data_IF_435299324645
#
_entry.id   IF_435299324645
#
_cell.length_a   1.000
_cell.length_b   1.000
_cell.length_c   1.000
_cell.angle_alpha   90.00
_cell.angle_beta   90.00
_cell.angle_gamma   90.00
#
_symmetry.space_group_name_H-M   'P 1'
#
loop_
_entity.id
_entity.type
_entity.pdbx_description
1 polymer ?
#
# COMPACT_ATOMS: atom_id res chain seq x y z
N UNK A 1 -9.25 8.57 3.65
CA UNK A 1 -7.18 8.57 4.20
C UNK A 1 -6.73 9.03 3.81
N UNK A 2 -5.94 8.24 2.68
CA UNK A 2 -4.95 8.68 1.98
C UNK A 2 -5.26 9.78 0.34
N UNK A 3 -6.56 9.89 0.52
CA UNK A 3 -7.12 10.55 -0.61
C UNK A 3 -6.98 12.55 -0.06
N UNK A 4 -7.73 12.10 1.34
CA UNK A 4 -7.68 13.56 1.65
C UNK A 4 -6.05 13.92 2.28
N UNK A 5 -5.19 12.60 2.70
CA UNK A 5 -3.96 13.12 3.19
C UNK A 5 -3.04 13.57 2.09
N UNK A 6 -3.15 13.28 0.62
CA UNK A 6 -2.82 13.59 -0.65
C UNK A 6 -2.99 14.78 -1.09
N UNK A 7 -3.94 15.24 -0.86
CA UNK A 7 -4.98 16.97 -0.97
C UNK A 7 -4.09 18.10 -0.19
N UNK A 8 -3.81 17.18 1.35
CA UNK A 8 -3.93 18.63 2.15
C UNK A 8 -2.27 18.40 2.32
N UNK A 9 -1.38 17.28 2.02
CA UNK A 9 0.09 17.23 1.88
C UNK A 9 0.57 17.92 0.07
N UNK A 10 -0.38 18.16 -0.87
CA UNK A 10 -0.28 18.85 -2.16
C UNK A 10 0.84 17.77 -2.79
N UNK A 11 0.86 16.10 -2.51
CA UNK A 11 1.63 14.67 -2.61
C UNK A 11 2.27 15.26 -4.18
N UNK A 12 3.56 15.25 -4.43
CA UNK A 12 4.56 14.91 -5.84
C UNK A 12 4.98 14.13 -5.92
N UNK A 13 5.29 13.48 -6.42
CA UNK A 13 5.92 12.54 -6.64
C UNK A 13 7.32 12.43 -7.12
N UNK A 14 7.76 13.77 -7.57
CA UNK A 14 8.58 14.10 -8.43
C UNK A 14 9.79 14.68 -7.03
N UNK A 15 9.04 15.18 -5.77
CA UNK A 15 10.02 15.19 -4.57
C UNK A 15 9.56 14.81 -3.61
N UNK A 16 9.39 13.34 -3.85
CA UNK A 16 8.74 12.07 -2.83
C UNK A 16 9.24 12.50 -1.83
N UNK A 17 10.59 12.80 -1.35
CA UNK A 17 10.85 12.92 -0.02
C UNK A 17 10.72 14.33 0.92
N UNK A 18 10.14 15.10 0.21
CA UNK A 18 9.36 16.22 0.62
C UNK A 18 8.23 16.05 0.74
N UNK A 19 6.89 15.86 -0.21
CA UNK A 19 5.92 14.96 0.28
C UNK A 19 5.39 14.29 1.18
N UNK A 20 6.30 13.27 1.05
CA UNK A 20 6.55 11.80 2.43
C UNK A 20 6.81 12.88 3.91
N UNK A 21 7.86 14.22 4.25
CA UNK A 21 7.91 14.57 5.21
C UNK A 21 6.65 15.44 5.57
N UNK A 22 5.84 15.96 4.73
CA UNK A 22 4.78 16.82 4.88
C UNK A 22 3.53 15.63 5.27
N UNK A 23 3.19 14.59 4.74
CA UNK A 23 2.25 13.55 5.09
C UNK A 23 2.81 13.32 6.57
N UNK A 24 4.29 12.75 6.55
CA UNK A 24 4.37 12.53 8.38
C UNK A 24 4.45 13.20 9.03
N UNK A 25 4.53 14.49 9.18
CA UNK A 25 4.14 15.82 9.73
C UNK A 25 2.11 16.20 10.10
N UNK A 26 2.09 15.69 9.13
CA UNK A 26 0.34 16.10 9.31
C UNK A 26 -0.54 14.92 9.94
N UNK A 27 0.55 13.41 9.35
CA UNK A 27 -0.86 12.57 10.50
C UNK A 27 -0.25 12.56 12.13
N UNK A 28 1.39 13.17 12.39
CA UNK A 28 1.65 13.33 13.64
C UNK A 28 0.78 14.23 14.45
N UNK A 29 0.16 15.30 13.76
CA UNK A 29 -0.54 16.50 13.89
C UNK A 29 -2.30 15.65 14.34
N UNK A 30 -2.56 15.23 13.59
CA UNK A 30 -3.81 14.81 13.37
C UNK A 30 -3.85 13.71 14.60
N UNK A 31 -2.77 12.58 14.57
CA UNK A 31 -2.82 11.56 15.48
C UNK A 31 -2.93 12.33 16.90
N UNK A 32 -1.69 13.48 17.25
CA UNK A 32 -2.06 14.14 18.79
C UNK A 32 -3.62 14.38 18.92
N UNK A 33 -4.04 15.48 18.30
CA UNK A 33 -5.45 15.89 17.99
C UNK A 33 -6.58 14.69 18.34
N UNK A 34 -6.35 13.43 17.66
CA UNK A 34 -7.15 12.87 17.95
C UNK A 34 -7.33 11.65 19.45
N UNK A 35 -6.03 11.97 19.78
CA UNK A 35 -5.98 11.39 21.28
C UNK A 35 -6.83 12.49 22.27
N UNK A 36 -6.86 13.02 22.29
CA UNK A 36 -7.80 14.32 22.97
C UNK A 36 -9.27 14.04 22.90
N UNK A 37 -9.75 13.22 22.17
CA UNK A 37 -10.96 13.54 21.60
C UNK A 37 -11.65 11.66 21.73
N UNK A 38 -13.07 11.67 22.48
CA UNK A 38 -13.66 10.41 21.83
C UNK A 38 -13.10 9.23 22.32
N UNK A 39 -13.69 8.24 22.42
CA UNK A 39 -13.75 6.86 22.69
C UNK A 39 -12.37 6.09 22.37
N UNK A 40 -11.70 5.66 23.71
CA UNK A 40 -10.19 4.98 23.23
C UNK A 40 -10.08 4.03 22.50
N UNK A 41 -11.32 3.04 22.04
CA UNK A 41 -11.39 1.76 21.30
C UNK A 41 -10.88 2.40 19.72
N UNK A 42 -12.67 3.95 19.56
CA UNK A 42 -12.08 4.23 18.12
C UNK A 42 -10.82 5.19 17.71
N UNK A 43 -10.30 5.56 18.84
CA UNK A 43 -9.22 6.04 19.00
C UNK A 43 -8.15 5.47 18.42
N UNK A 44 -7.63 4.10 18.80
CA UNK A 44 -6.87 3.30 18.19
C UNK A 44 -7.07 2.74 16.97
N UNK A 45 -8.19 2.10 16.63
CA UNK A 45 -8.26 1.53 15.20
C UNK A 45 -8.24 3.07 14.15
N UNK A 46 -8.73 4.34 14.80
CA UNK A 46 -8.31 5.48 13.50
C UNK A 46 -7.19 5.97 13.55
N UNK A 47 -6.41 6.06 14.62
CA UNK A 47 -4.89 5.96 14.46
C UNK A 47 -4.37 4.58 13.80
N UNK A 48 -4.97 3.43 13.49
CA UNK A 48 -4.32 2.75 12.86
C UNK A 48 -4.31 2.91 11.26
N UNK A 49 -5.54 3.19 11.52
CA UNK A 49 -6.62 3.99 9.31
C UNK A 49 -5.17 4.99 9.04
N UNK A 50 -4.49 5.96 10.33
CA UNK A 50 -3.99 7.05 9.73
C UNK A 50 -2.59 6.41 9.64
N UNK A 51 -2.05 5.78 10.35
CA UNK A 51 -0.62 4.83 10.55
C UNK A 51 -0.81 4.29 8.93
N UNK A 52 -1.71 3.54 8.74
CA UNK A 52 -1.89 3.11 7.34
C UNK A 52 -1.87 3.88 5.91
N UNK A 53 -2.30 5.02 6.37
CA UNK A 53 -2.57 5.90 5.29
C UNK A 53 -1.69 6.77 4.19
N UNK A 54 -1.61 6.73 3.35
CA UNK A 54 -0.04 7.15 2.16
C UNK A 54 -0.50 7.92 1.81
N UNK A 55 0.00 9.57 1.33
CA UNK A 55 -0.81 10.36 0.50
C UNK A 55 -0.16 10.13 -1.09
N UNK A 56 0.92 8.93 -1.13
CA UNK A 56 1.34 8.54 -2.54
C UNK A 56 0.57 8.11 -3.32
N UNK A 57 -0.55 7.26 -2.51
CA UNK A 57 -1.96 6.91 -2.97
C UNK A 57 -2.90 7.62 -4.05
N UNK A 58 -2.84 6.89 -5.57
CA UNK A 58 -3.49 7.96 -6.60
C UNK A 58 -4.88 7.56 -6.66
N UNK A 59 -5.21 6.33 -6.32
CA UNK A 59 -6.92 5.17 -6.47
C UNK A 59 -7.16 4.83 -5.39
N UNK A 60 -8.50 4.04 -4.98
CA UNK A 60 -8.77 3.44 -4.05
C UNK A 60 -8.54 2.40 -4.61
N UNK A 61 -8.47 1.49 -4.94
CA UNK A 61 -7.62 0.26 -5.53
C UNK A 61 -5.76 0.33 -5.24
N UNK A 62 -5.37 1.11 -5.33
CA UNK A 62 -3.51 1.47 -4.46
C UNK A 62 -3.97 1.47 -3.48
N UNK A 63 -4.94 1.94 -2.54
CA UNK A 63 -5.46 2.11 -1.68
C UNK A 63 -5.74 0.83 -0.74
N UNK A 64 -6.52 -0.22 -1.29
CA UNK A 64 -6.65 -1.67 -1.13
C UNK A 64 -5.87 -2.68 -1.14
N UNK A 65 -4.86 -2.33 -2.27
CA UNK A 65 -3.34 -2.89 -2.06
C UNK A 65 -2.46 -2.87 -1.26
N UNK A 66 -2.32 -1.43 -0.60
CA UNK A 66 -1.31 -0.57 0.85
C UNK A 66 -2.50 -1.67 2.07
N UNK A 67 -3.34 -2.02 1.79
CA UNK A 67 -3.76 -2.21 3.06
C UNK A 67 -3.70 -3.84 3.46
N UNK A 68 -3.83 -4.33 2.08
CA UNK A 68 -3.51 -5.69 1.93
C UNK A 68 -2.21 -6.20 2.35
N UNK A 69 -1.02 -5.55 2.18
CA UNK A 69 0.02 -5.04 2.73
C UNK A 69 0.76 -5.14 4.12
N UNK A 70 -0.15 -4.22 4.31
CA UNK A 70 -0.04 -3.52 6.15
C UNK A 70 -0.92 -4.90 6.77
N UNK A 71 -1.94 -5.49 6.52
CA UNK A 71 -2.31 -6.67 7.28
C UNK A 71 -1.62 -7.49 7.22
N UNK A 72 -0.62 -8.11 6.19
CA UNK A 72 -0.18 -9.52 5.89
C UNK A 72 1.00 -9.35 6.62
N UNK A 73 2.02 -8.00 6.95
CA UNK A 73 2.99 -7.41 7.22
C UNK A 73 2.84 -7.00 8.71
N UNK A 74 1.99 -6.99 9.50
CA UNK A 74 1.44 -6.69 10.81
C UNK A 74 2.97 -6.71 12.19
N UNK A 75 3.15 -8.06 11.55
CA UNK A 75 3.93 -8.28 12.96
C UNK A 75 5.33 -8.70 11.92
N UNK A 76 5.63 -7.94 11.01
CA UNK A 76 6.93 -7.84 10.02
C UNK A 76 7.85 -6.59 10.43
N UNK A 77 9.11 -6.64 10.23
CA UNK A 77 9.89 -5.16 10.32
C UNK A 77 9.83 -4.86 8.40
N UNK A 78 9.13 -5.75 7.23
CA UNK A 78 9.40 -5.13 6.39
C UNK A 78 7.91 -4.27 5.98
N UNK A 79 7.03 -4.10 6.95
CA UNK A 79 6.02 -2.76 7.11
C UNK A 79 6.59 -1.89 7.04
N UNK A 80 7.80 -1.44 7.55
CA UNK A 80 8.47 -0.09 7.41
C UNK A 80 9.51 0.31 6.09
N UNK A 81 9.13 -0.93 5.44
CA UNK A 81 9.95 -0.39 4.37
C UNK A 81 8.84 -0.67 2.77
N UNK A 82 7.23 -0.56 3.50
CA UNK A 82 6.41 -0.16 2.54
C UNK A 82 6.58 1.06 1.96
N UNK A 83 6.76 1.12 0.63
CA UNK A 83 7.20 2.51 -0.47
C UNK A 83 6.33 2.62 -1.05
N UNK A 84 5.21 3.70 -1.43
CA UNK A 84 4.33 4.02 -2.73
C UNK A 84 5.45 5.25 -3.20
N UNK A 85 4.81 4.71 -4.76
CA UNK A 85 5.02 5.47 -5.69
C UNK A 85 6.88 5.56 -5.31
N UNK A 86 7.28 4.39 -5.41
CA UNK A 86 8.83 4.38 -5.46
C UNK A 86 9.41 4.57 -6.73
N UNK A 87 10.29 5.43 -6.29
CA UNK A 87 10.74 5.63 -8.19
C UNK A 87 12.25 4.44 -8.10
N UNK A 88 12.17 3.89 -9.98
CA UNK A 88 13.72 2.98 -10.05
C UNK A 88 14.28 3.61 -11.30
N UNK A 89 14.84 3.85 -10.95
CA UNK A 89 15.92 4.46 -12.50
C UNK A 89 17.22 3.37 -12.99
N UNK A 90 16.41 2.69 -14.33
CA UNK A 90 17.07 1.54 -15.26
C UNK A 90 17.58 2.29 -16.78
N UNK A 91 18.57 2.41 -16.94
CA UNK A 91 19.17 2.66 -18.02
C UNK A 91 18.77 4.15 -18.42
N UNK A 92 19.19 5.19 -17.35
CA UNK A 92 18.78 6.53 -17.14
C UNK A 92 17.07 6.70 -17.28
N UNK A 93 16.15 5.91 -17.53
CA UNK A 93 14.59 6.39 -17.29
C UNK A 93 14.38 5.72 -15.92
N UNK A 94 13.26 6.46 -15.39
CA UNK A 94 13.13 6.73 -13.93
C UNK A 94 11.49 6.11 -14.43
N UNK A 95 10.88 5.24 -13.48
CA UNK A 95 9.59 4.69 -13.46
C UNK A 95 9.13 4.63 -12.16
N UNK A 96 8.03 5.02 -11.67
CA UNK A 96 6.91 5.03 -10.84
C UNK A 96 6.08 3.81 -10.85
N UNK A 97 6.45 3.11 -9.07
CA UNK A 97 5.78 1.80 -9.17
C UNK A 97 4.29 2.37 -7.72
N UNK A 98 3.42 1.59 -7.83
CA UNK A 98 2.18 1.91 -6.93
C UNK A 98 3.19 1.65 -6.06
N UNK A 99 3.17 0.68 -5.29
CA UNK A 99 4.11 0.28 -4.19
C UNK A 99 5.43 -0.63 -4.29
N UNK A 100 5.97 -0.65 -3.36
CA UNK A 100 7.44 -1.37 -3.66
C UNK A 100 8.02 -1.93 -2.01
N UNK A 101 8.36 -3.04 -2.28
CA UNK A 101 9.62 -3.24 -0.83
C UNK A 101 10.88 -3.34 -1.36
N UNK A 102 11.65 -2.04 -0.93
CA UNK A 102 12.76 -2.45 -1.70
C UNK A 102 13.79 -3.03 -1.89
N UNK A 103 14.16 -3.53 -0.07
CA UNK A 103 15.18 -4.62 -0.09
C UNK A 103 14.74 -6.01 -0.49
N UNK A 104 13.44 -6.46 -0.67
CA UNK A 104 13.31 -7.75 -1.26
C UNK A 104 12.92 -7.51 -3.15
N UNK A 105 13.70 -6.50 -3.86
CA UNK A 105 13.02 -5.91 -4.93
C UNK A 105 11.64 -6.21 -5.51
N UNK A 106 10.78 -6.27 -4.55
CA UNK A 106 9.22 -6.67 -4.84
C UNK A 106 8.29 -5.57 -5.16
N UNK A 107 8.06 -5.59 -6.12
CA UNK A 107 6.67 -4.99 -6.87
C UNK A 107 4.88 -5.26 -6.89
N UNK A 108 4.40 -4.20 -6.45
CA UNK A 108 2.83 -4.21 -6.17
C UNK A 108 2.36 -3.32 -7.00
N UNK A 109 1.54 -3.51 -8.40
CA UNK A 109 0.85 -2.48 -9.56
C UNK A 109 -0.46 -2.93 -9.56
N UNK A 110 -1.23 -2.07 -9.19
CA UNK A 110 -2.55 -2.17 -9.02
C UNK A 110 -3.49 -1.22 -10.41
N UNK A 111 -3.59 -2.90 -10.88
CA UNK A 111 -4.01 -2.33 -12.53
C UNK A 111 -5.72 -2.04 -12.91
N UNK A 112 -5.91 -0.68 -12.35
CA UNK A 112 -7.55 0.26 -12.52
C UNK A 112 -8.10 -0.16 -13.78
N UNK A 113 -7.51 -0.43 -14.64
CA UNK A 113 -8.01 -0.79 -16.65
C UNK A 113 -7.09 -0.83 -17.28
N UNK A 114 -7.29 -2.35 -18.28
CA UNK A 114 -6.16 -2.53 -19.28
C UNK A 114 -5.90 -1.36 -20.38
N UNK A 115 -4.32 -0.87 -19.74
CA UNK A 115 -4.16 0.40 -20.31
C UNK A 115 -3.88 -0.93 -21.92
N UNK A 116 -4.34 -0.93 -22.24
CA UNK A 116 -4.54 -0.62 -24.18
C UNK A 116 -5.52 0.10 -24.96
N UNK A 117 -4.96 1.13 -25.52
CA UNK A 117 -4.08 0.99 -26.67
C UNK A 117 -3.10 2.14 -27.16
N UNK A 118 -1.99 1.50 -27.81
CA UNK A 118 -1.28 2.24 -28.40
C UNK A 118 0.01 2.27 -27.90
N UNK A 119 0.52 1.42 -26.30
CA UNK A 119 1.60 1.96 -25.49
C UNK A 119 1.95 0.00 -24.65
N UNK A 120 1.50 -0.86 -25.35
CA UNK A 120 1.91 -2.42 -25.27
C UNK A 120 2.73 -2.54 -25.52
N UNK A 121 4.13 -2.09 -26.43
CA UNK A 121 5.36 -2.59 -26.34
C UNK A 121 5.82 -1.51 -25.56
N UNK A 122 5.49 -0.63 -25.08
CA UNK A 122 6.83 0.85 -24.17
C UNK A 122 6.05 -0.32 -22.41
N UNK A 123 5.10 -0.70 -22.36
CA UNK A 123 4.92 -1.63 -21.45
C UNK A 123 5.48 -3.12 -20.67
N UNK A 124 5.32 -3.85 -22.67
CA UNK A 124 6.22 -4.79 -22.18
C UNK A 124 7.33 -4.85 -21.62
N UNK A 125 8.31 -3.26 -22.47
CA UNK A 125 9.81 -3.40 -22.63
C UNK A 125 10.12 -3.17 -21.16
N UNK A 126 9.24 -1.67 -20.63
CA UNK A 126 9.07 -1.78 -19.14
C UNK A 126 9.44 -3.00 -17.81
N UNK A 127 8.44 -3.45 -18.02
CA UNK A 127 8.04 -4.74 -17.56
C UNK A 127 9.52 -5.69 -17.62
N UNK A 128 10.07 -5.83 -18.45
CA UNK A 128 10.92 -6.71 -18.78
C UNK A 128 12.71 -5.70 -18.24
N UNK A 129 12.53 -4.38 -18.66
CA UNK A 129 13.69 -3.76 -17.73
C UNK A 129 13.87 -4.10 -16.08
N UNK A 130 12.27 -3.80 -15.53
CA UNK A 130 12.39 -4.18 -14.41
C UNK A 130 12.93 -5.34 -14.29
N UNK A 131 12.63 -6.90 -14.42
CA UNK A 131 12.59 -8.29 -14.20
C UNK A 131 14.13 -8.18 -14.62
N UNK A 132 14.41 -7.78 -15.32
CA UNK A 132 16.06 -7.97 -15.80
C UNK A 132 17.04 -6.86 -14.82
N UNK A 133 16.41 -6.11 -14.15
CA UNK A 133 16.80 -5.27 -12.92
C UNK A 133 17.01 -6.21 -11.68
N UNK A 134 16.25 -7.32 -11.84
CA UNK A 134 16.19 -8.22 -10.42
C UNK A 134 14.55 -7.84 -9.87
N UNK A 135 13.59 -7.19 -10.31
CA UNK A 135 12.72 -6.80 -9.39
C UNK A 135 12.15 -8.24 -9.79
N UNK A 136 10.57 -8.11 -9.12
CA UNK A 136 9.48 -9.37 -8.74
C UNK A 136 8.10 -8.22 -8.78
N UNK A 137 7.25 -8.67 -9.69
CA UNK A 137 6.22 -7.86 -10.23
C UNK A 137 4.87 -8.66 -9.62
N UNK A 138 4.41 -8.51 -8.72
CA UNK A 138 2.42 -8.79 -9.03
C UNK A 138 1.62 -7.70 -8.94
N UNK A 139 0.73 -8.18 -10.09
CA UNK A 139 -0.39 -7.23 -10.31
C UNK A 139 -1.47 -7.84 -9.86
N UNK A 140 -2.41 -6.54 -9.15
CA UNK A 140 -3.56 -7.05 -8.65
C UNK A 140 -4.66 -6.52 -9.48
N UNK A 141 -5.70 -7.08 -10.15
CA UNK A 141 -6.52 -6.04 -10.83
C UNK A 141 -7.64 -5.60 -10.56
N UNK A 142 -8.35 -4.82 -11.18
CA UNK A 142 -9.71 -4.20 -10.54
C UNK A 142 -10.77 -5.18 -10.10
N UNK A 143 -10.78 -6.21 -11.01
CA UNK A 143 -11.65 -6.99 -10.51
C UNK A 143 -11.27 -8.05 -9.56
N UNK A 144 -10.38 -8.33 -8.68
CA UNK A 144 -10.39 -8.62 -7.15
C UNK A 144 -10.30 -7.48 -5.96
N UNK A 145 -10.47 -6.51 -6.33
CA UNK A 145 -11.08 -5.77 -5.19
C UNK A 145 -12.89 -6.12 -4.97
N UNK A 146 -13.94 -6.54 -6.08
CA UNK A 146 -14.63 -7.32 -5.54
C UNK A 146 -14.84 -8.90 -4.93
N UNK A 147 -13.40 -9.41 -4.70
CA UNK A 147 -12.82 -11.25 -4.08
C UNK A 147 -11.63 -10.49 -3.69
N UNK A 148 -11.70 -9.67 -2.15
CA UNK A 148 -10.37 -9.22 -1.18
C UNK A 148 -9.87 -10.78 -1.09
N UNK A 149 -10.33 -11.55 -0.75
CA UNK A 149 -9.61 -13.14 -0.11
C UNK A 149 -8.78 -13.18 -1.26
N UNK A 150 -9.20 -12.92 -2.77
CA UNK A 150 -8.35 -13.65 -3.63
C UNK A 150 -6.97 -12.64 -3.63
N UNK A 151 -7.48 -12.01 -3.29
CA UNK A 151 -5.99 -10.98 -3.86
C UNK A 151 -5.64 -10.72 -2.84
N UNK A 152 -5.81 -11.28 -1.42
CA UNK A 152 -4.78 -11.10 -0.09
C UNK A 152 -4.16 -12.52 -0.32
N UNK A 153 -4.63 -13.56 -0.86
CA UNK A 153 -4.11 -15.10 -0.90
C UNK A 153 -2.90 -14.98 -1.88
N UNK A 154 -3.28 -14.03 -3.21
CA UNK A 154 -2.17 -13.93 -4.28
C UNK A 154 -1.08 -13.22 -3.94
N UNK A 155 -1.43 -11.84 -3.03
CA UNK A 155 -0.11 -11.21 -2.07
C UNK A 155 0.27 -11.81 -1.45
N UNK A 156 0.01 -12.73 -0.42
CA UNK A 156 0.53 -13.59 0.50
C UNK A 156 1.42 -14.72 -0.21
N UNK A 157 0.79 -15.45 -1.21
CA UNK A 157 2.11 -16.40 -2.09
C UNK A 157 3.29 -15.78 -2.52
N UNK A 158 2.75 -14.55 -2.89
CA UNK A 158 3.78 -13.69 -4.03
C UNK A 158 4.95 -13.26 -2.80
N UNK A 159 4.63 -12.72 -1.87
CA UNK A 159 5.67 -12.85 -0.54
C UNK A 159 6.33 -13.97 0.19
N UNK A 160 5.10 -15.36 0.04
CA UNK A 160 6.29 -16.31 0.46
C UNK A 160 6.79 -16.78 -0.67
N UNK A 161 7.12 -16.81 -1.98
CA UNK A 161 7.64 -17.25 -2.93
C UNK A 161 9.20 -16.31 -2.61
N UNK A 162 8.94 -14.90 -2.41
CA UNK A 162 10.19 -14.47 -1.69
C UNK A 162 10.82 -15.03 -0.53
N UNK A 163 10.21 -15.38 0.13
CA UNK A 163 11.11 -15.87 1.65
C UNK A 163 10.42 -15.36 2.73
N UNK A 164 9.16 -14.47 2.58
CA UNK A 164 8.27 -14.09 3.53
C UNK A 164 7.52 -14.88 4.15
N UNK A 165 7.91 -14.73 5.52
CA UNK A 165 6.62 -15.80 6.44
C UNK A 165 5.84 -14.71 6.66
N UNK A 166 4.24 -14.85 6.57
CA UNK A 166 3.29 -14.35 6.48
C UNK A 166 2.34 -14.57 7.93
N UNK A 167 1.37 -14.18 8.26
CA UNK A 167 0.59 -15.01 9.50
C UNK A 167 -0.69 -15.55 8.97
N UNK A 168 -1.10 -16.56 9.39
CA UNK A 168 -1.99 -17.25 8.91
C UNK A 168 -3.32 -16.59 9.36
N UNK A 169 -3.63 -15.64 10.15
CA UNK A 169 -4.41 -14.52 11.00
C UNK A 169 -4.75 -13.44 9.90
N UNK A 170 -5.69 -12.62 9.49
CA UNK A 170 -6.17 -12.23 8.75
C UNK A 170 -5.38 -10.24 9.08
N UNK A 171 -4.66 -10.53 10.17
CA UNK A 171 -4.24 -9.31 10.75
C UNK A 171 -5.36 -8.73 11.68
N UNK A 172 -5.40 -7.94 12.13
CA UNK A 172 -6.03 -6.88 13.60
C UNK A 172 -6.89 -6.36 12.72
N UNK A 173 -7.09 -5.98 11.24
CA UNK A 173 -7.55 -5.64 10.24
C UNK A 173 -8.40 -5.79 9.92
N UNK A 174 -9.33 -7.17 9.47
CA UNK A 174 -10.07 -8.03 8.45
C UNK A 174 -10.55 -9.30 10.06
N UNK A 175 -9.75 -9.09 11.09
CA UNK A 175 -10.77 -10.29 12.13
C UNK A 175 -12.34 -9.12 11.97
N UNK A 176 -13.69 -9.92 11.78
CA UNK A 176 -14.39 -9.52 12.98
C UNK A 176 -14.98 -8.15 13.55
N UNK A 177 -15.27 -7.78 13.66
CA UNK A 177 -15.26 -7.02 14.81
C UNK A 177 -16.81 -7.98 15.67
N UNK A 178 -16.10 -9.00 16.26
CA UNK A 178 -16.88 -9.74 17.14
C UNK A 178 -18.21 -8.90 18.45
N UNK A 179 -19.09 -8.07 17.82
CA UNK A 179 -20.47 -7.98 18.02
C UNK A 179 -20.38 -8.28 19.66
N UNK A 180 -19.90 -7.94 20.49
CA UNK A 180 -20.46 -8.45 21.82
C UNK A 180 -21.85 -7.79 22.23
N UNK A 181 -23.25 -7.83 21.48
CA UNK A 181 -24.09 -6.77 22.08
C UNK A 181 -24.51 -7.23 23.19
N UNK A 182 -23.60 -6.33 24.01
CA UNK A 182 -23.96 -6.35 25.43
C UNK A 182 -25.43 -5.74 25.63
N UNK A 183 -26.25 -6.82 25.35
CA UNK A 183 -27.94 -6.14 26.17
C UNK A 183 -27.79 -5.95 27.45
N UNK A 184 -27.85 -4.66 27.24
CA UNK A 184 -28.61 -3.51 28.42
C UNK A 184 -30.01 -3.74 28.06
#
# INVERSE_FOLDING_TARGET
>A
MSSILRELSQYNRFERAKSTQVCRILKQELADDSRHQGNPWHQEQGLSVLQAADGAIESPGEGFLLWILHGLLESSTLRDEIACQWPITIQGRRYYVDVALPNLKALFEFDGYSKVDGKRHQFMERQRLLVEAGWHILRVELREVSTPRTATLRVKAFLESLGVHTPNHWGRWWAETSRTSRQL
#
